data_IF_696160210124
#
_entry.id   IF_696160210124
#
_cell.length_a   1.000
_cell.length_b   1.000
_cell.length_c   1.000
_cell.angle_alpha   90.00
_cell.angle_beta   90.00
_cell.angle_gamma   90.00
#
_symmetry.space_group_name_H-M   'P 1'
#
loop_
_entity.id
_entity.type
_entity.pdbx_description
1 polymer ?
#
# COMPACT_ATOMS: atom_id res chain seq x y z
N UNK A 1 160.68 26.22 -36.32
CA UNK A 1 160.38 27.39 -37.24
C UNK A 1 159.14 26.99 -38.05
N UNK A 2 158.35 26.97 -38.10
CA UNK A 2 157.35 27.64 -38.30
C UNK A 2 157.00 26.94 -39.83
N UNK A 3 155.30 27.19 -40.68
CA UNK A 3 154.10 27.89 -40.76
C UNK A 3 153.39 26.85 -41.38
N UNK A 4 151.93 26.92 -40.95
CA UNK A 4 150.70 27.70 -41.88
C UNK A 4 149.51 26.38 -42.12
N UNK A 5 148.09 26.64 -41.83
CA UNK A 5 146.78 26.60 -42.46
C UNK A 5 146.26 25.18 -42.97
N UNK A 6 145.09 24.91 -42.22
CA UNK A 6 143.28 24.71 -42.20
C UNK A 6 143.30 23.72 -43.40
N UNK A 7 142.27 22.71 -43.19
CA UNK A 7 140.90 22.46 -44.01
C UNK A 7 139.61 22.83 -43.03
N UNK A 8 138.41 23.32 -43.97
CA UNK A 8 137.34 23.17 -44.17
C UNK A 8 136.63 21.80 -44.40
N UNK A 9 135.60 21.03 -44.30
CA UNK A 9 134.16 21.67 -43.63
C UNK A 9 133.48 20.33 -44.02
N UNK A 10 132.76 19.82 -43.31
CA UNK A 10 131.23 18.96 -43.88
C UNK A 10 130.37 19.17 -42.61
N UNK A 11 129.26 19.09 -43.57
CA UNK A 11 127.99 19.08 -42.47
C UNK A 11 126.37 18.88 -43.07
N UNK A 12 125.78 17.93 -42.67
CA UNK A 12 124.53 17.58 -43.14
C UNK A 12 124.16 16.39 -42.45
N UNK A 13 123.58 15.89 -41.43
CA UNK A 13 121.79 15.04 -41.69
C UNK A 13 121.71 15.00 -40.03
N UNK A 14 120.75 16.08 -39.86
CA UNK A 14 120.08 16.55 -38.42
C UNK A 14 118.61 17.22 -38.70
N UNK A 15 118.14 17.53 -40.37
CA UNK A 15 116.60 18.18 -40.66
C UNK A 15 116.12 17.41 -40.40
N UNK A 16 115.73 16.46 -40.80
CA UNK A 16 114.54 15.41 -41.41
C UNK A 16 114.16 14.78 -40.38
N UNK A 17 114.40 14.91 -39.00
CA UNK A 17 113.81 14.24 -37.70
C UNK A 17 112.63 15.47 -37.28
N UNK A 18 113.65 17.03 -36.64
CA UNK A 18 112.57 17.99 -36.41
C UNK A 18 111.57 18.26 -37.00
N UNK A 19 111.15 18.39 -38.26
CA UNK A 19 110.00 18.49 -39.19
C UNK A 19 109.05 18.02 -38.75
N UNK A 20 109.39 16.23 -38.70
CA UNK A 20 108.14 15.17 -38.12
C UNK A 20 107.74 15.14 -36.59
N UNK A 21 108.79 16.10 -35.93
CA UNK A 21 107.67 15.92 -34.17
C UNK A 21 107.27 17.31 -34.27
N UNK A 22 108.03 18.39 -35.45
CA UNK A 22 107.12 19.89 -35.00
C UNK A 22 105.88 19.28 -35.63
N UNK A 23 105.34 18.66 -36.92
CA UNK A 23 104.58 18.34 -37.33
C UNK A 23 103.59 17.58 -36.63
N UNK A 24 103.86 16.85 -35.76
CA UNK A 24 102.91 15.74 -34.98
C UNK A 24 102.05 16.67 -33.48
N UNK A 25 103.65 17.97 -33.37
CA UNK A 25 103.20 18.44 -32.07
C UNK A 25 102.20 19.67 -32.42
N UNK A 26 102.43 20.41 -33.67
CA UNK A 26 101.35 20.87 -34.49
C UNK A 26 100.08 20.10 -34.91
N UNK A 27 99.73 19.42 -35.10
CA UNK A 27 98.37 18.27 -35.71
C UNK A 27 97.89 17.73 -33.96
N UNK A 28 98.88 17.60 -33.11
CA UNK A 28 98.44 17.43 -31.81
C UNK A 28 97.60 18.69 -31.15
N UNK A 29 98.54 19.45 -31.22
CA UNK A 29 98.06 20.90 -30.42
C UNK A 29 96.30 20.91 -31.06
N UNK A 30 96.78 21.24 -32.60
CA UNK A 30 95.66 21.15 -33.12
C UNK A 30 93.83 20.48 -33.01
N UNK A 31 94.45 19.35 -32.96
CA UNK A 31 93.47 18.21 -32.73
C UNK A 31 92.85 18.64 -30.95
N UNK A 32 93.69 18.55 -30.05
CA UNK A 32 93.97 18.93 -29.05
C UNK A 32 92.83 20.28 -28.52
N UNK A 33 93.08 21.54 -29.54
CA UNK A 33 92.35 22.53 -29.33
C UNK A 33 90.97 22.13 -29.52
N UNK A 34 90.81 21.66 -30.72
CA UNK A 34 89.72 21.18 -31.28
C UNK A 34 89.11 20.32 -30.39
N UNK A 35 89.53 19.19 -30.16
CA UNK A 35 88.48 18.36 -29.09
C UNK A 35 88.12 19.34 -27.35
N UNK A 36 89.42 19.62 -27.32
CA UNK A 36 89.04 20.76 -25.73
C UNK A 36 87.43 22.16 -26.17
N UNK A 37 87.90 22.16 -27.29
CA UNK A 37 86.28 23.27 -27.99
C UNK A 37 85.05 22.92 -28.08
N UNK A 38 85.31 21.17 -28.96
CA UNK A 38 84.15 20.43 -28.78
C UNK A 38 83.84 19.75 -27.31
N UNK A 39 84.60 19.93 -26.58
CA UNK A 39 84.09 19.39 -25.28
C UNK A 39 83.28 20.60 -24.20
N UNK A 40 84.30 21.83 -24.75
CA UNK A 40 83.49 23.21 -23.90
C UNK A 40 82.00 23.47 -24.39
N UNK A 41 82.09 22.88 -26.06
CA UNK A 41 80.42 22.82 -26.23
C UNK A 41 79.88 22.15 -25.98
N UNK A 42 80.17 21.09 -26.00
CA UNK A 42 79.45 19.88 -25.23
C UNK A 42 78.78 20.06 -23.55
N UNK A 43 79.78 20.32 -23.14
CA UNK A 43 79.91 21.35 -21.46
C UNK A 43 78.48 22.02 -21.75
N UNK A 44 78.37 23.66 -22.08
CA UNK A 44 77.72 24.23 -22.26
C UNK A 44 76.41 23.82 -23.00
N UNK A 45 76.33 23.02 -24.35
CA UNK A 45 75.02 22.44 -24.45
C UNK A 45 74.73 21.56 -23.67
N UNK A 46 75.09 20.47 -22.80
CA UNK A 46 74.60 20.25 -21.35
C UNK A 46 74.01 20.82 -20.57
N UNK A 47 74.90 21.63 -19.94
CA UNK A 47 74.07 22.67 -18.72
C UNK A 47 73.29 23.44 -19.28
N UNK A 48 72.90 24.08 -20.62
CA UNK A 48 71.55 24.25 -21.19
C UNK A 48 70.70 23.75 -21.42
N UNK A 49 71.07 22.27 -21.90
CA UNK A 49 69.69 21.01 -21.95
C UNK A 49 69.25 21.13 -20.30
N UNK A 50 70.55 20.79 -19.30
CA UNK A 50 69.85 21.23 -17.74
C UNK A 50 69.25 21.75 -17.08
N UNK A 51 69.21 22.98 -17.40
CA UNK A 51 69.00 24.12 -16.97
C UNK A 51 67.37 24.22 -17.61
N UNK A 52 67.19 23.54 -19.08
CA UNK A 52 66.05 23.88 -19.87
C UNK A 52 65.03 22.71 -19.04
N UNK A 53 65.85 21.44 -18.89
CA UNK A 53 65.37 20.28 -17.77
C UNK A 53 64.76 21.11 -16.81
N UNK A 54 65.31 21.32 -15.92
CA UNK A 54 65.03 22.00 -14.38
C UNK A 54 64.21 23.09 -14.48
N UNK A 55 63.84 23.82 -15.56
CA UNK A 55 62.83 24.70 -16.02
C UNK A 55 61.54 23.86 -16.31
N UNK A 56 61.81 23.27 -17.08
CA UNK A 56 60.48 22.11 -17.57
C UNK A 56 60.06 21.41 -16.68
N UNK A 57 61.00 21.01 -15.87
CA UNK A 57 60.13 20.27 -14.31
C UNK A 57 59.38 21.11 -13.43
N UNK A 58 60.01 22.53 -13.52
CA UNK A 58 59.47 23.40 -12.34
C UNK A 58 58.47 24.09 -13.07
N UNK A 59 58.42 24.04 -14.20
CA UNK A 59 57.14 24.76 -14.62
C UNK A 59 56.01 23.48 -14.72
N UNK A 60 56.33 22.18 -14.80
CA UNK A 60 55.18 21.11 -14.60
C UNK A 60 54.68 21.03 -13.61
N UNK A 61 55.75 21.48 -12.23
CA UNK A 61 55.24 21.54 -11.14
C UNK A 61 54.42 22.50 -10.59
N UNK A 62 54.73 23.89 -11.08
CA UNK A 62 53.47 24.83 -11.34
C UNK A 62 52.30 24.44 -11.94
N UNK A 63 52.25 23.82 -13.20
CA UNK A 63 50.78 23.96 -13.91
C UNK A 63 50.18 22.55 -12.62
N UNK A 64 50.61 21.09 -12.00
CA UNK A 64 50.15 20.44 -11.31
C UNK A 64 49.67 20.82 -10.18
N UNK A 65 50.74 21.97 -9.60
CA UNK A 65 49.65 22.56 -7.97
C UNK A 65 48.36 23.60 -8.68
N UNK A 66 48.60 24.17 -9.67
CA UNK A 66 47.57 25.14 -10.52
C UNK A 66 46.67 24.46 -10.06
N UNK A 67 46.44 23.20 -11.02
CA UNK A 67 45.93 22.20 -11.36
C UNK A 67 44.64 21.52 -10.25
N UNK A 68 45.32 21.07 -9.32
CA UNK A 68 44.96 20.85 -8.07
C UNK A 68 44.58 21.72 -7.23
N UNK A 69 45.11 22.88 -7.19
CA UNK A 69 44.01 23.72 -6.79
C UNK A 69 42.62 24.49 -7.14
N UNK A 70 43.23 24.40 -8.61
CA UNK A 70 42.14 24.78 -9.49
C UNK A 70 40.61 23.99 -9.12
N UNK A 71 41.09 22.20 -9.01
CA UNK A 71 39.92 21.50 -8.75
C UNK A 71 39.44 21.69 -7.69
N UNK A 72 40.06 22.07 -6.52
CA UNK A 72 39.70 22.15 -4.69
C UNK A 72 38.69 23.59 -5.03
N UNK A 73 39.10 24.48 -5.60
CA UNK A 73 38.51 25.98 -5.82
C UNK A 73 36.98 25.71 -6.39
N UNK A 74 37.21 24.81 -7.50
CA UNK A 74 35.79 24.77 -8.33
C UNK A 74 34.95 24.04 -7.69
N UNK A 75 35.31 22.64 -7.20
CA UNK A 75 34.49 22.65 -6.43
C UNK A 75 33.57 22.79 -5.48
N UNK A 76 33.96 24.16 -4.66
CA UNK A 76 33.82 24.50 -3.36
C UNK A 76 32.94 25.76 -3.97
N UNK A 77 33.25 26.08 -5.47
CA UNK A 77 32.15 27.16 -5.79
C UNK A 77 31.24 26.10 -6.11
N UNK A 78 31.24 25.33 -6.59
CA UNK A 78 29.85 24.46 -7.45
C UNK A 78 29.05 23.80 -6.03
N UNK A 79 29.50 23.92 -4.85
CA UNK A 79 29.10 23.35 -3.59
C UNK A 79 28.15 25.11 -3.18
N UNK A 80 28.68 25.70 -3.64
CA UNK A 80 27.92 26.72 -2.39
C UNK A 80 27.06 28.06 -3.22
N UNK A 81 27.35 27.95 -4.96
CA UNK A 81 25.95 28.31 -5.97
C UNK A 81 25.14 27.97 -6.00
N UNK A 82 24.13 28.50 -5.68
CA UNK A 82 22.65 28.55 -5.48
C UNK A 82 22.25 29.03 -6.93
N UNK A 83 22.13 27.72 -7.80
CA UNK A 83 20.77 27.94 -9.17
C UNK A 83 19.89 28.74 -8.85
N UNK A 84 19.64 29.77 -10.33
CA UNK A 84 18.15 29.89 -10.32
C UNK A 84 17.16 29.16 -10.33
N UNK A 85 17.58 28.05 -11.36
CA UNK A 85 16.63 26.66 -11.20
C UNK A 85 16.15 26.39 -9.82
N UNK A 86 17.09 25.92 -9.01
CA UNK A 86 16.71 25.54 -7.90
C UNK A 86 15.69 26.81 -6.66
N UNK A 87 16.05 28.33 -7.16
CA UNK A 87 15.21 28.86 -6.08
C UNK A 87 13.74 28.72 -7.26
N UNK A 88 13.55 29.09 -8.02
CA UNK A 88 12.31 28.66 -9.05
C UNK A 88 11.47 27.85 -8.91
N UNK A 89 12.22 26.32 -8.83
CA UNK A 89 11.78 25.51 -8.56
C UNK A 89 10.82 24.61 -6.77
N UNK A 90 11.80 25.71 -5.83
CA UNK A 90 11.21 25.44 -4.51
C UNK A 90 10.13 26.67 -4.32
N UNK A 91 10.08 27.97 -5.38
CA UNK A 91 8.99 28.73 -4.69
C UNK A 91 7.91 28.25 -5.51
N UNK A 92 7.76 27.68 -7.13
CA UNK A 92 6.78 27.75 -8.16
C UNK A 92 6.27 26.45 -8.19
N UNK A 93 7.59 25.64 -7.97
CA UNK A 93 6.68 24.52 -8.45
C UNK A 93 5.49 23.28 -7.27
N UNK A 94 5.01 22.27 -7.79
CA UNK A 94 4.04 21.99 -6.94
C UNK A 94 5.07 20.81 -5.52
N UNK A 95 5.07 20.49 -4.91
CA UNK A 95 5.70 19.78 -3.87
C UNK A 95 5.35 17.91 -4.51
N UNK A 96 4.50 17.64 -5.19
CA UNK A 96 3.89 16.47 -5.41
C UNK A 96 4.87 16.04 -6.81
N UNK A 97 6.28 17.08 -7.23
CA UNK A 97 6.87 16.71 -8.42
C UNK A 97 8.13 16.25 -7.84
N UNK A 98 8.70 15.40 -8.80
CA UNK A 98 10.15 14.42 -8.65
C UNK A 98 10.79 15.79 -8.61
N UNK A 99 11.03 16.75 -9.45
CA UNK A 99 11.97 17.76 -9.53
C UNK A 99 12.10 18.50 -8.06
N UNK A 100 10.74 18.78 -7.85
CA UNK A 100 10.96 19.55 -6.44
C UNK A 100 11.84 18.29 -5.29
N UNK A 101 11.39 17.21 -5.45
CA UNK A 101 12.20 16.31 -4.10
C UNK A 101 13.57 16.47 -4.33
N UNK A 102 14.02 16.20 -5.91
CA UNK A 102 15.71 16.56 -6.46
C UNK A 102 16.10 17.54 -6.01
N UNK A 103 15.45 18.88 -5.86
CA UNK A 103 15.99 20.65 -5.72
C UNK A 103 16.30 20.28 -4.16
N UNK A 104 14.99 19.30 -3.24
CA UNK A 104 15.02 19.73 -2.15
C UNK A 104 16.62 18.93 -1.64
N UNK A 105 16.84 17.85 -1.90
CA UNK A 105 17.77 16.96 -1.80
C UNK A 105 19.34 17.97 -1.69
N UNK A 106 19.37 18.67 -2.87
CA UNK A 106 20.73 19.22 -3.23
C UNK A 106 20.68 20.56 -2.21
N UNK A 107 19.26 21.02 -2.10
CA UNK A 107 19.37 22.62 -0.60
C UNK A 107 19.94 21.76 0.44
N UNK A 108 19.24 20.56 1.16
CA UNK A 108 19.77 20.26 2.19
C UNK A 108 21.36 19.90 2.26
N UNK A 109 22.20 19.71 1.22
CA UNK A 109 23.27 19.40 0.67
C UNK A 109 23.96 20.74 1.43
N UNK A 110 23.79 21.52 0.25
CA UNK A 110 24.04 23.05 0.22
C UNK A 110 24.44 23.88 1.76
N UNK A 111 23.15 23.68 2.70
CA UNK A 111 22.63 23.75 3.68
C UNK A 111 23.54 23.60 4.52
N UNK A 112 24.16 21.82 4.73
CA UNK A 112 24.37 21.14 5.52
C UNK A 112 26.43 21.57 5.13
N UNK A 113 26.86 21.82 4.11
CA UNK A 113 28.11 22.56 3.51
C UNK A 113 28.23 23.59 3.71
N UNK A 114 27.11 24.72 4.04
CA UNK A 114 27.29 26.45 4.61
C UNK A 114 27.92 25.59 5.60
N UNK A 115 26.83 25.15 6.69
CA UNK A 115 26.93 24.95 8.06
C UNK A 115 28.54 24.54 8.72
N UNK A 116 28.42 23.40 7.77
CA UNK A 116 29.98 22.64 8.29
C UNK A 116 31.54 23.82 7.64
N UNK A 117 31.03 24.47 6.38
CA UNK A 117 32.05 25.69 6.23
C UNK A 117 32.19 27.09 7.69
N UNK A 118 30.84 27.06 8.04
CA UNK A 118 31.46 28.17 8.82
C UNK A 118 31.90 28.57 9.69
N UNK A 119 33.12 27.42 10.30
CA UNK A 119 34.33 27.64 10.67
C UNK A 119 35.43 28.52 9.78
N UNK A 120 35.20 28.62 8.56
CA UNK A 120 36.16 28.97 7.57
C UNK A 120 36.08 30.39 7.33
N UNK A 121 35.50 31.27 7.91
CA UNK A 121 35.08 33.02 7.55
C UNK A 121 35.26 33.10 6.50
N UNK A 122 34.51 32.44 5.28
CA UNK A 122 34.80 33.08 4.05
C UNK A 122 33.79 33.85 3.77
N UNK A 123 33.76 35.09 3.63
CA UNK A 123 32.38 36.14 3.45
C UNK A 123 31.57 35.44 2.04
N UNK A 124 31.77 34.98 1.24
CA UNK A 124 30.72 33.72 0.14
C UNK A 124 29.60 33.43 0.68
N UNK A 125 30.56 32.79 2.21
CA UNK A 125 29.22 31.87 2.83
C UNK A 125 28.50 32.45 4.00
N UNK A 126 28.46 33.81 4.09
CA UNK A 126 27.98 34.44 4.54
C UNK A 126 26.90 35.38 3.93
N UNK A 127 26.92 36.01 2.64
CA UNK A 127 26.18 36.29 1.71
C UNK A 127 25.10 34.97 1.57
N UNK A 128 25.65 33.54 1.02
CA UNK A 128 24.79 33.10 0.67
C UNK A 128 23.87 32.19 2.12
N UNK A 129 23.94 32.22 3.11
CA UNK A 129 23.85 31.66 4.10
C UNK A 129 22.47 32.14 4.64
N UNK A 130 22.07 33.58 4.31
CA UNK A 130 20.83 34.12 4.39
C UNK A 130 20.12 33.93 3.34
N UNK A 131 20.41 33.50 1.84
CA UNK A 131 19.46 33.26 0.60
C UNK A 131 18.89 31.70 1.13
N UNK A 132 19.97 30.51 1.37
CA UNK A 132 19.80 29.86 1.91
C UNK A 132 18.68 29.46 2.43
N UNK A 133 18.97 30.25 4.14
CA UNK A 133 18.17 30.24 5.23
C UNK A 133 16.64 30.71 4.44
N UNK A 134 16.21 31.81 3.94
CA UNK A 134 15.11 31.76 3.03
C UNK A 134 14.31 31.03 2.35
N UNK A 135 15.59 30.13 1.78
CA UNK A 135 14.65 29.20 0.78
C UNK A 135 14.62 27.87 1.76
N UNK A 136 15.41 27.09 2.81
CA UNK A 136 15.37 26.78 3.98
C UNK A 136 13.54 27.08 4.24
N UNK A 137 13.57 27.94 4.42
CA UNK A 137 12.29 28.37 5.53
C UNK A 137 10.91 28.23 4.49
N UNK A 138 10.85 28.55 3.06
CA UNK A 138 9.68 28.23 2.29
C UNK A 138 9.51 26.72 2.24
N UNK A 139 10.85 26.17 1.78
CA UNK A 139 11.05 24.84 1.52
C UNK A 139 9.93 23.67 2.96
N UNK A 140 10.29 24.46 3.97
CA UNK A 140 9.72 24.06 5.13
C UNK A 140 8.71 24.31 5.02
N UNK A 141 8.04 25.51 4.71
CA UNK A 141 6.46 25.87 4.75
C UNK A 141 5.57 24.85 4.06
N UNK A 142 6.23 24.70 2.95
CA UNK A 142 5.60 24.15 1.82
C UNK A 142 5.43 22.73 1.70
N UNK A 143 6.72 21.82 2.39
CA UNK A 143 6.73 20.53 2.53
C UNK A 143 5.99 20.62 4.23
N UNK A 144 5.39 21.14 4.94
CA UNK A 144 4.79 21.56 6.15
C UNK A 144 3.45 21.04 5.62
N UNK A 145 3.26 22.12 5.05
CA UNK A 145 1.40 22.11 4.29
C UNK A 145 1.51 21.14 3.61
N UNK A 146 1.81 20.39 2.81
CA UNK A 146 1.89 19.04 1.75
C UNK A 146 1.84 17.72 2.64
N UNK A 147 2.53 17.85 3.85
CA UNK A 147 2.40 16.60 4.54
C UNK A 147 1.15 16.70 5.89
N UNK A 148 0.46 17.93 6.37
CA UNK A 148 -0.61 17.91 6.93
C UNK A 148 -1.62 18.48 6.22
N UNK A 149 -1.96 18.42 4.41
CA UNK A 149 -3.20 18.10 3.99
C UNK A 149 -3.10 16.77 3.68
N UNK A 150 -2.38 15.73 3.89
CA UNK A 150 -2.23 13.85 3.44
C UNK A 150 -2.80 13.05 5.11
N UNK A 151 -2.13 13.91 5.75
CA UNK A 151 -2.68 13.42 7.62
C UNK A 151 -3.83 14.20 7.41
N UNK A 152 -4.37 15.20 6.98
CA UNK A 152 -5.89 15.44 6.95
C UNK A 152 -7.11 14.48 6.17
N UNK A 153 -6.03 13.95 4.83
CA UNK A 153 -7.11 13.08 4.13
C UNK A 153 -7.40 11.60 5.28
N UNK A 154 -6.83 10.96 6.12
CA UNK A 154 -7.12 10.40 7.41
C UNK A 154 -8.25 10.56 7.59
N UNK A 155 -8.92 11.70 8.11
CA UNK A 155 -10.25 12.42 8.62
C UNK A 155 -11.29 11.85 7.80
N UNK A 156 -11.45 12.23 6.84
CA UNK A 156 -12.10 11.27 5.73
C UNK A 156 -12.99 9.68 5.95
N UNK A 157 -14.53 10.04 6.23
CA UNK A 157 -15.05 8.49 6.24
C UNK A 157 -14.57 7.61 5.36
N UNK A 158 -14.94 6.00 5.62
CA UNK A 158 -14.23 5.34 4.65
C UNK A 158 -12.71 5.54 3.72
N UNK A 159 -12.37 6.05 4.70
CA UNK A 159 -10.57 6.32 4.10
C UNK A 159 -9.69 5.37 3.87
N UNK A 160 -9.25 4.17 3.67
CA UNK A 160 -8.38 2.90 3.48
C UNK A 160 -7.22 3.57 4.04
N UNK A 161 -6.75 3.54 5.59
CA UNK A 161 -6.03 4.09 6.04
C UNK A 161 -4.48 3.18 5.44
N UNK A 162 -4.01 1.96 5.35
CA UNK A 162 -3.40 1.57 4.89
C UNK A 162 -2.45 1.75 3.56
N UNK A 163 -3.21 2.13 2.42
CA UNK A 163 -2.98 2.96 1.50
C UNK A 163 -2.73 4.40 1.68
N UNK A 164 -3.55 4.98 2.48
CA UNK A 164 -2.88 6.10 3.08
C UNK A 164 -1.66 6.35 3.62
N UNK A 165 -1.60 5.78 4.30
CA UNK A 165 0.19 5.58 4.88
C UNK A 165 1.04 4.71 4.41
N UNK A 166 0.64 4.02 3.12
CA UNK A 166 1.83 3.83 1.92
C UNK A 166 2.40 4.87 0.93
N UNK A 167 1.21 5.58 0.61
CA UNK A 167 0.95 6.92 0.29
C UNK A 167 2.04 7.79 0.89
N UNK A 168 1.83 7.79 2.33
CA UNK A 168 2.68 8.59 3.15
C UNK A 168 4.04 8.49 3.30
N UNK A 169 4.80 7.33 2.91
CA UNK A 169 5.99 6.53 3.43
C UNK A 169 6.42 7.22 1.66
N UNK A 170 6.15 7.47 0.86
CA UNK A 170 6.73 7.92 -0.34
C UNK A 170 7.54 9.13 -0.42
N UNK A 171 7.12 9.58 0.92
CA UNK A 171 7.53 11.26 0.70
C UNK A 171 8.56 11.04 2.58
N UNK A 172 8.84 9.75 2.67
CA UNK A 172 9.84 9.67 3.96
C UNK A 172 10.74 10.81 4.03
N UNK A 173 11.57 11.67 2.93
CA UNK A 173 12.92 12.26 3.23
C UNK A 173 11.78 13.73 3.23
N UNK A 174 10.78 13.77 2.90
CA UNK A 174 10.46 15.53 3.68
C UNK A 174 10.60 15.64 4.94
N UNK A 175 9.67 14.20 5.95
CA UNK A 175 9.63 14.37 7.23
C UNK A 175 11.41 14.51 7.46
N UNK A 176 12.38 13.47 7.07
CA UNK A 176 13.79 14.08 7.52
C UNK A 176 14.03 15.27 7.20
N UNK A 177 13.77 15.89 5.91
CA UNK A 177 14.63 17.50 6.12
C UNK A 177 14.21 18.55 7.10
N UNK A 178 12.71 18.20 7.13
CA UNK A 178 12.31 19.23 8.23
C UNK A 178 12.52 18.69 10.01
N UNK A 179 12.71 17.88 10.16
CA UNK A 179 13.09 16.83 11.47
C UNK A 179 14.85 17.76 11.55
N UNK A 180 15.37 17.91 10.24
CA UNK A 180 16.88 18.42 9.83
C UNK A 180 17.45 19.98 10.22
N UNK A 181 15.95 20.27 10.02
CA UNK A 181 15.90 22.36 10.01
C UNK A 181 15.29 22.24 10.71
N UNK A 182 14.23 22.14 11.27
CA UNK A 182 12.95 22.73 12.48
C UNK A 182 12.35 21.72 13.19
N UNK A 183 13.03 21.36 14.04
CA UNK A 183 12.10 20.62 15.37
C UNK A 183 11.31 20.85 16.00
N UNK A 184 10.26 21.59 15.88
CA UNK A 184 8.93 22.12 16.01
C UNK A 184 8.33 21.95 15.23
N UNK A 185 8.35 22.55 13.54
CA UNK A 185 7.93 21.95 12.87
C UNK A 185 7.26 20.33 12.79
N UNK A 186 8.51 19.62 12.73
CA UNK A 186 8.72 18.10 13.02
C UNK A 186 7.74 17.52 14.04
N UNK A 187 7.88 18.04 15.55
CA UNK A 187 7.09 17.68 16.39
C UNK A 187 5.65 17.55 15.62
N UNK A 188 5.58 19.46 15.35
CA UNK A 188 3.78 19.27 15.27
C UNK A 188 3.35 18.39 14.22
N UNK A 189 3.76 17.97 13.44
CA UNK A 189 3.22 16.73 12.06
C UNK A 189 3.08 15.38 13.30
N UNK A 190 4.44 15.34 13.43
CA UNK A 190 3.76 14.16 14.07
C UNK A 190 2.96 13.70 15.30
N UNK A 191 2.62 14.93 16.21
CA UNK A 191 2.06 15.00 16.96
C UNK A 191 0.64 14.92 16.35
N UNK A 192 0.51 15.74 14.86
CA UNK A 192 -1.09 15.72 14.55
C UNK A 192 -1.34 14.36 13.68
N UNK A 193 -0.34 13.47 13.66
CA UNK A 193 -0.77 11.88 13.00
C UNK A 193 -0.42 11.46 13.93
N UNK A 194 -0.53 11.20 15.37
CA UNK A 194 -0.81 10.77 16.07
C UNK A 194 -2.10 10.77 16.58
N UNK A 195 -2.25 12.51 16.54
CA UNK A 195 -3.82 12.65 17.20
C UNK A 195 -5.03 12.27 16.07
N UNK A 196 -4.33 12.26 15.00
CA UNK A 196 -5.60 11.61 13.73
C UNK A 196 -5.65 10.51 13.53
N UNK A 197 -4.56 9.54 13.86
CA UNK A 197 -4.40 8.03 14.20
C UNK A 197 -5.39 7.29 15.28
N UNK A 198 -5.06 8.17 16.48
CA UNK A 198 -5.63 7.72 17.65
C UNK A 198 -6.93 8.01 17.87
N UNK A 199 -7.44 8.38 17.36
CA UNK A 199 -8.93 9.11 17.17
C UNK A 199 -9.58 8.45 15.76
N UNK A 200 -9.22 7.69 15.34
CA UNK A 200 -9.40 6.46 13.94
C UNK A 200 -9.57 5.58 14.94
N UNK A 201 -8.70 4.85 15.26
CA UNK A 201 -8.49 3.42 15.87
C UNK A 201 -9.49 3.67 17.03
N UNK A 202 -9.61 4.57 18.01
CA UNK A 202 -10.29 4.82 19.06
C UNK A 202 -12.07 4.58 18.08
N UNK A 203 -12.35 5.05 17.25
CA UNK A 203 -13.61 5.04 16.78
C UNK A 203 -13.78 3.56 16.20
N UNK A 204 -12.69 2.91 15.63
CA UNK A 204 -12.92 1.48 15.29
C UNK A 204 -13.27 0.62 16.14
N UNK A 205 -12.15 0.47 17.22
CA UNK A 205 -12.40 -0.05 18.12
C UNK A 205 -13.37 0.42 19.55
N UNK A 206 -14.00 0.95 19.46
CA UNK A 206 -15.77 1.85 20.18
C UNK A 206 -16.35 1.25 19.39
N UNK A 207 -16.55 0.99 17.97
CA UNK A 207 -17.43 0.27 17.38
C UNK A 207 -17.77 -0.88 17.29
N UNK A 208 -16.62 -1.54 17.21
CA UNK A 208 -16.24 -3.11 17.07
C UNK A 208 -16.81 -3.67 19.01
N UNK A 209 -15.83 -2.60 19.57
CA UNK A 209 -16.34 -3.33 21.09
C UNK A 209 -17.90 -3.12 21.51
N UNK A 210 -18.54 -1.79 20.86
CA UNK A 210 -19.98 -1.82 20.82
C UNK A 210 -20.99 -2.83 20.20
N UNK A 211 -20.38 -2.97 18.93
CA UNK A 211 -20.83 -4.12 17.98
C UNK A 211 -20.99 -5.78 18.49
N UNK A 212 -19.60 -5.89 19.52
CA UNK A 212 -19.78 -7.38 19.96
C UNK A 212 -20.53 -7.22 21.69
N UNK A 213 -20.86 -6.12 22.27
CA UNK A 213 -21.29 -6.16 23.19
C UNK A 213 -22.91 -6.40 23.00
N UNK A 214 -23.45 -5.88 21.73
CA UNK A 214 -24.65 -6.23 21.08
C UNK A 214 -24.82 -7.82 20.36
N UNK A 215 -23.91 -8.85 20.35
CA UNK A 215 -23.67 -10.10 20.15
C UNK A 215 -23.22 -10.41 21.64
N UNK A 216 -22.68 -10.47 22.54
CA UNK A 216 -23.16 -10.93 24.08
C UNK A 216 -24.87 -11.89 24.28
N UNK A 217 -24.67 -13.15 24.37
CA UNK A 217 -25.76 -13.48 24.86
C UNK A 217 -26.71 -12.32 26.16
N UNK A 218 -28.00 -12.28 26.00
CA UNK A 218 -28.63 -11.23 26.36
C UNK A 218 -29.05 -12.10 27.77
N UNK A 219 -28.64 -13.31 28.20
CA UNK A 219 -29.23 -14.42 29.12
C UNK A 219 -27.44 -14.11 30.13
N UNK A 220 -26.14 -13.02 29.87
CA UNK A 220 -25.35 -13.31 31.04
C UNK A 220 -25.93 -13.29 32.92
N UNK A 221 -25.26 -14.26 33.94
CA UNK A 221 -25.23 -14.83 34.70
C UNK A 221 -25.51 -13.91 35.35
N UNK A 222 -26.55 -13.59 36.45
CA UNK A 222 -26.64 -12.24 37.59
C UNK A 222 -26.46 -12.88 39.04
N UNK A 223 -26.14 -12.32 39.94
CA UNK A 223 -26.34 -12.47 41.27
C UNK A 223 -27.60 -12.79 41.70
N UNK A 224 -28.49 -11.96 40.63
CA UNK A 224 -30.15 -12.00 41.13
C UNK A 224 -30.84 -13.77 40.40
N UNK A 225 -29.93 -14.30 39.65
CA UNK A 225 -30.04 -15.26 38.72
C UNK A 225 -30.05 -16.55 39.67
N UNK A 226 -31.45 -17.11 40.44
CA UNK A 226 -31.43 -18.78 41.03
C UNK A 226 -31.93 -19.77 40.58
N UNK A 227 -31.25 -20.71 40.21
CA UNK A 227 -31.60 -21.91 40.11
C UNK A 227 -32.87 -22.49 40.50
N UNK A 228 -33.91 -23.14 40.46
CA UNK A 228 -35.22 -23.91 41.16
C UNK A 228 -35.72 -22.09 42.17
N UNK A 229 -35.91 -21.44 41.59
CA UNK A 229 -37.23 -20.59 42.36
C UNK A 229 -38.11 -20.61 41.99
N UNK A 230 -39.07 -21.47 42.84
CA UNK A 230 -40.77 -21.25 42.90
C UNK A 230 -41.46 -20.14 42.04
N UNK A 231 -41.74 -20.20 41.08
CA UNK A 231 -42.24 -19.00 40.45
C UNK A 231 -43.82 -18.20 40.97
N UNK A 232 -43.93 -19.76 42.04
CA UNK A 232 -45.71 -19.58 42.57
C UNK A 232 -45.96 -18.07 43.75
N UNK A 233 -45.04 -17.44 43.65
CA UNK A 233 -44.65 -16.23 44.84
C UNK A 233 -43.96 -15.27 44.25
N UNK A 234 -44.78 -14.47 43.51
CA UNK A 234 -44.77 -12.83 43.24
C UNK A 234 -45.88 -12.41 42.81
N UNK A 235 -46.24 -11.30 43.89
CA UNK A 235 -47.31 -10.48 43.88
C UNK A 235 -46.81 -9.26 42.95
N UNK A 236 -47.61 -9.12 42.21
CA UNK A 236 -47.28 -7.76 41.47
C UNK A 236 -47.37 -6.32 42.37
N UNK A 237 -46.54 -5.74 42.22
CA UNK A 237 -46.56 -4.10 42.94
C UNK A 237 -46.65 -3.78 41.93
N UNK A 238 -47.76 -2.55 41.85
CA UNK A 238 -47.89 -1.71 40.77
C UNK A 238 -46.57 -0.75 40.15
N UNK A 239 -45.72 -0.72 41.04
CA UNK A 239 -44.96 0.47 40.10
C UNK A 239 -43.27 -0.48 40.21
N UNK A 240 -43.11 -0.97 39.75
CA UNK A 240 -41.79 -1.94 39.26
C UNK A 240 -41.93 -2.05 38.16
N UNK A 241 -41.01 -1.41 37.35
CA UNK A 241 -40.83 -1.34 35.67
C UNK A 241 -40.79 -3.06 35.42
N UNK A 242 -41.92 -3.69 34.19
CA UNK A 242 -42.09 -4.58 34.07
C UNK A 242 -40.21 -5.50 34.14
N UNK A 243 -40.13 -6.43 34.93
CA UNK A 243 -39.12 -7.10 34.72
C UNK A 243 -38.80 -7.81 33.24
N UNK A 244 -37.83 -7.29 32.56
CA UNK A 244 -38.00 -8.00 31.33
C UNK A 244 -37.18 -9.76 31.89
N UNK A 245 -38.84 -10.73 30.97
CA UNK A 245 -38.52 -11.95 30.90
C UNK A 245 -37.73 -12.59 30.39
N UNK A 246 -36.55 -13.21 31.00
CA UNK A 246 -35.17 -13.47 30.65
C UNK A 246 -35.55 -15.08 30.99
N UNK A 247 -34.97 -15.84 30.13
CA UNK A 247 -35.61 -16.88 29.95
C UNK A 247 -34.41 -17.64 31.02
N UNK A 248 -34.84 -18.06 32.19
CA UNK A 248 -34.04 -18.73 33.37
C UNK A 248 -33.29 -19.90 32.97
N UNK A 249 -33.58 -20.45 32.31
CA UNK A 249 -33.10 -21.66 31.78
C UNK A 249 -31.88 -21.98 30.73
N UNK A 250 -31.74 -20.75 29.89
CA UNK A 250 -30.61 -20.29 29.14
C UNK A 250 -29.54 -19.43 30.29
N UNK A 251 -30.16 -19.11 30.76
CA UNK A 251 -29.09 -18.53 31.42
C UNK A 251 -27.77 -19.21 32.50
N UNK A 252 -27.99 -20.63 32.88
CA UNK A 252 -26.83 -21.30 33.45
C UNK A 252 -26.84 -22.23 32.74
N UNK A 253 -27.21 -22.28 31.62
CA UNK A 253 -26.82 -23.62 30.39
C UNK A 253 -25.33 -23.58 29.24
N UNK A 254 -24.77 -24.81 30.04
CA UNK A 254 -23.53 -24.58 29.08
C UNK A 254 -23.48 -24.23 27.87
N UNK A 255 -24.56 -24.36 27.09
CA UNK A 255 -24.44 -24.23 25.65
C UNK A 255 -23.34 -24.74 25.28
N UNK A 256 -22.66 -23.51 24.00
CA UNK A 256 -21.52 -23.89 23.20
C UNK A 256 -20.22 -23.73 24.20
N UNK A 257 -20.43 -23.42 25.59
CA UNK A 257 -18.88 -22.74 26.69
C UNK A 257 -17.88 -23.67 26.27
N UNK A 258 -18.49 -25.02 25.69
CA UNK A 258 -17.23 -25.89 25.58
C UNK A 258 -16.74 -25.65 24.27
N UNK A 259 -17.21 -25.33 23.26
CA UNK A 259 -16.17 -24.69 22.21
C UNK A 259 -15.26 -23.51 22.46
N UNK A 260 -15.83 -23.10 23.46
CA UNK A 260 -14.63 -22.02 24.17
C UNK A 260 -13.07 -22.61 24.57
N UNK A 261 -13.26 -23.49 25.08
CA UNK A 261 -12.39 -24.22 25.53
C UNK A 261 -11.19 -25.28 24.23
N UNK A 262 -12.03 -25.03 23.77
CA UNK A 262 -11.22 -26.02 22.03
C UNK A 262 -11.06 -25.20 20.64
N UNK A 263 -11.90 -24.52 20.35
CA UNK A 263 -11.67 -23.91 18.71
C UNK A 263 -12.34 -22.36 19.09
N UNK A 264 -12.84 -21.87 19.95
CA UNK A 264 -13.23 -20.52 20.00
C UNK A 264 -11.93 -19.65 20.61
N UNK A 265 -10.92 -20.25 21.61
CA UNK A 265 -9.58 -19.87 21.69
C UNK A 265 -8.49 -19.26 20.67
N UNK A 266 -8.86 -20.08 19.62
CA UNK A 266 -7.86 -20.07 18.53
C UNK A 266 -8.61 -19.35 17.01
N UNK A 267 -9.88 -18.90 17.56
CA UNK A 267 -10.62 -18.59 16.50
C UNK A 267 -10.53 -17.37 16.09
N UNK A 268 -10.34 -16.98 14.58
CA UNK A 268 -10.24 -15.83 13.98
C UNK A 268 -11.34 -14.99 14.41
N UNK A 269 -10.74 -13.49 14.90
CA UNK A 269 -10.92 -12.35 15.40
C UNK A 269 -12.78 -12.35 15.00
N UNK A 270 -13.95 -12.19 15.49
CA UNK A 270 -14.84 -11.78 15.66
C UNK A 270 -15.52 -10.98 14.64
N UNK A 271 -15.91 -10.84 13.60
CA UNK A 271 -16.57 -9.75 12.53
C UNK A 271 -17.70 -9.79 12.78
N UNK A 272 -18.10 -8.76 13.70
CA UNK A 272 -19.24 -8.61 13.94
C UNK A 272 -20.39 -8.33 12.63
N UNK A 273 -20.01 -8.42 11.42
CA UNK A 273 -20.92 -7.98 10.89
C UNK A 273 -21.37 -9.56 10.30
N UNK A 274 -20.95 -10.31 9.81
CA UNK A 274 -20.51 -11.93 9.88
C UNK A 274 -21.47 -12.56 11.33
N UNK A 275 -20.83 -12.22 12.44
CA UNK A 275 -21.82 -12.42 13.81
C UNK A 275 -22.83 -12.04 13.72
N UNK A 276 -23.56 -11.00 12.91
CA UNK A 276 -24.99 -10.38 13.45
C UNK A 276 -25.58 -11.30 12.19
N UNK A 277 -25.39 -11.68 11.06
CA UNK A 277 -26.23 -12.56 10.73
C UNK A 277 -26.55 -13.69 10.96
N UNK A 278 -26.34 -14.46 12.53
CA UNK A 278 -26.77 -15.40 13.55
C UNK A 278 -28.20 -14.93 13.89
N UNK A 279 -28.86 -14.15 13.35
CA UNK A 279 -30.35 -13.62 13.49
C UNK A 279 -31.20 -15.23 13.38
N UNK A 280 -30.57 -15.99 12.31
CA UNK A 280 -31.04 -17.14 12.34
C UNK A 280 -31.19 -18.28 13.57
N UNK A 281 -30.98 -17.62 14.57
CA UNK A 281 -30.93 -18.63 16.00
C UNK A 281 -32.21 -19.73 16.35
N UNK A 282 -33.37 -19.16 15.88
CA UNK A 282 -34.11 -20.05 16.08
C UNK A 282 -34.49 -21.00 15.32
N UNK A 283 -34.57 -20.47 14.11
CA UNK A 283 -34.64 -21.54 12.36
C UNK A 283 -33.58 -22.91 12.87
N UNK A 284 -32.34 -22.19 12.95
CA UNK A 284 -31.06 -23.22 13.08
C UNK A 284 -31.10 -24.40 14.91
N UNK A 285 -31.69 -23.29 15.56
CA UNK A 285 -32.16 -24.68 17.34
C UNK A 285 -32.91 -25.37 16.42
N UNK A 286 -34.24 -25.23 15.75
CA UNK A 286 -35.12 -26.03 15.12
C UNK A 286 -34.58 -27.13 14.33
N UNK A 287 -33.91 -26.78 13.65
CA UNK A 287 -33.23 -27.58 12.88
C UNK A 287 -32.36 -28.71 13.18
N UNK A 288 -31.44 -28.33 14.67
CA UNK A 288 -30.60 -29.09 15.37
C UNK A 288 -31.30 -29.85 16.16
N UNK A 289 -32.45 -29.41 17.37
CA UNK A 289 -33.57 -30.09 17.74
C UNK A 289 -34.81 -31.32 17.28
N UNK A 290 -34.72 -30.77 16.15
CA UNK A 290 -35.80 -31.88 14.98
C UNK A 290 -34.84 -32.84 14.58
N UNK A 291 -33.57 -32.70 14.08
CA UNK A 291 -32.65 -33.68 13.62
C UNK A 291 -32.49 -34.16 14.64
N UNK A 292 -31.68 -33.90 16.02
CA UNK A 292 -31.66 -35.01 16.69
C UNK A 292 -32.08 -35.58 17.20
N UNK A 293 -34.31 -35.14 17.83
CA UNK A 293 -34.91 -35.92 18.05
C UNK A 293 -35.35 -37.00 16.47
N UNK A 294 -35.26 -36.93 15.71
CA UNK A 294 -35.22 -37.81 14.82
C UNK A 294 -34.35 -38.43 14.62
N UNK A 295 -32.88 -38.46 14.69
CA UNK A 295 -32.23 -39.37 14.68
C UNK A 295 -32.42 -40.27 16.05
N UNK A 296 -32.91 -39.75 17.62
CA UNK A 296 -33.29 -40.80 18.62
C UNK A 296 -34.89 -41.78 18.24
N UNK A 297 -35.81 -41.30 17.18
CA UNK A 297 -36.87 -41.53 16.61
C UNK A 297 -36.36 -42.59 15.30
N UNK A 298 -35.17 -43.09 14.71
CA UNK A 298 -34.48 -43.90 13.79
C UNK A 298 -33.50 -44.45 14.32
N UNK A 299 -33.27 -44.55 15.34
CA UNK A 299 -32.61 -45.67 16.53
C UNK A 299 -33.90 -46.65 17.30
N UNK A 300 -34.76 -45.53 18.09
CA UNK A 300 -35.84 -46.22 18.61
C UNK A 300 -37.18 -45.57 18.48
N UNK A 301 -37.81 -46.50 17.47
CA UNK A 301 -39.33 -45.69 16.71
C UNK A 301 -40.37 -46.01 17.78
N UNK A 302 -40.77 -44.91 18.15
CA UNK A 302 -41.82 -44.61 18.96
C UNK A 302 -43.15 -43.45 18.14
N UNK A 303 -44.34 -43.99 17.48
CA UNK A 303 -45.54 -43.58 17.26
C UNK A 303 -45.79 -41.88 17.43
N UNK A 304 -45.69 -41.45 19.10
CA UNK A 304 -45.93 -40.89 19.50
C UNK A 304 -44.78 -39.41 19.23
N UNK A 305 -43.43 -40.41 19.21
CA UNK A 305 -42.49 -39.25 19.02
C UNK A 305 -42.47 -38.48 18.12
N UNK A 306 -43.16 -39.43 16.39
CA UNK A 306 -42.97 -39.07 15.22
C UNK A 306 -44.38 -38.03 15.20
N UNK A 307 -45.06 -38.19 15.93
CA UNK A 307 -46.69 -37.24 16.17
C UNK A 307 -46.64 -36.35 16.42
N UNK A 308 -45.55 -35.73 17.62
CA UNK A 308 -44.44 -34.82 17.85
C UNK A 308 -43.49 -33.90 16.69
N UNK A 309 -43.13 -34.95 15.97
CA UNK A 309 -42.16 -34.62 15.41
C UNK A 309 -43.18 -33.50 14.62
N UNK A 310 -44.21 -34.20 13.60
CA UNK A 310 -45.32 -33.93 12.33
C UNK A 310 -45.19 -32.56 13.31
N UNK A 311 -45.72 -32.32 14.25
CA UNK A 311 -46.71 -30.92 14.86
C UNK A 311 -45.80 -30.05 15.18
N UNK A 312 -44.49 -30.80 15.50
CA UNK A 312 -43.57 -29.04 15.55
C UNK A 312 -42.93 -28.92 14.26
N UNK A 313 -42.88 -29.69 13.02
CA UNK A 313 -42.63 -29.16 11.73
C UNK A 313 -43.79 -28.35 11.32
N UNK A 314 -45.29 -28.55 11.36
CA UNK A 314 -46.17 -27.66 11.08
C UNK A 314 -45.99 -26.57 11.74
N UNK A 315 -45.63 -26.06 13.18
CA UNK A 315 -46.00 -25.54 13.78
C UNK A 315 -44.83 -23.95 13.30
N UNK A 316 -43.18 -24.72 13.04
CA UNK A 316 -42.69 -23.69 12.36
C UNK A 316 -42.83 -22.75 10.70
N UNK A 317 -43.59 -23.95 10.38
CA UNK A 317 -44.45 -23.43 8.83
C UNK A 317 -45.48 -22.63 8.98
N UNK A 318 -46.08 -22.77 10.06
CA UNK A 318 -47.06 -21.69 10.40
C UNK A 318 -46.65 -20.61 10.91
N UNK A 319 -45.48 -20.53 11.86
CA UNK A 319 -44.43 -19.41 12.25
C UNK A 319 -43.75 -18.81 11.17
N UNK A 320 -42.84 -19.48 10.25
CA UNK A 320 -42.54 -18.63 8.98
C UNK A 320 -43.31 -18.48 7.78
N UNK A 321 -44.61 -18.82 7.84
CA UNK A 321 -45.99 -17.85 7.49
C UNK A 321 -46.28 -16.72 7.61
N UNK A 322 -46.45 -16.85 9.22
CA UNK A 322 -46.59 -15.11 9.61
C UNK A 322 -45.49 -14.72 9.93
N UNK A 323 -44.32 -14.84 9.62
CA UNK A 323 -43.48 -13.90 9.86
C UNK A 323 -43.22 -13.32 8.41
N UNK A 324 -43.55 -14.27 7.10
CA UNK A 324 -43.26 -13.86 6.07
C UNK A 324 -44.20 -12.46 5.44
N UNK A 325 -45.44 -11.99 6.43
CA UNK A 325 -46.20 -11.40 6.29
C UNK A 325 -45.82 -10.02 7.11
N UNK A 326 -44.87 -9.97 7.78
CA UNK A 326 -44.14 -8.63 8.14
C UNK A 326 -43.69 -8.03 7.42
N UNK A 327 -43.32 -8.36 5.98
CA UNK A 327 -42.54 -7.73 5.02
C UNK A 327 -43.33 -6.97 4.14
N UNK A 328 -42.62 -6.09 3.24
CA UNK A 328 -43.85 -5.37 2.48
C UNK A 328 -43.61 -5.63 1.73
N UNK A 329 -42.18 -6.06 0.89
CA UNK A 329 -42.28 -6.57 -0.88
C UNK A 329 -42.42 -7.96 -0.80
N UNK A 330 -43.49 -8.83 -1.64
CA UNK A 330 -43.21 -10.25 -2.37
C UNK A 330 -42.11 -10.70 -2.38
N UNK A 331 -40.98 -9.98 -2.62
CA UNK A 331 -39.65 -9.98 -3.06
C UNK A 331 -39.27 -10.49 -1.65
N UNK A 332 -39.23 -9.55 -1.02
CA UNK A 332 -38.43 -10.02 0.46
C UNK A 332 -39.51 -11.32 1.39
N UNK A 333 -40.33 -11.56 1.03
CA UNK A 333 -41.37 -12.55 1.60
C UNK A 333 -40.58 -13.90 1.16
N UNK A 334 -40.36 -14.25 -0.27
CA UNK A 334 -40.05 -14.90 -0.93
C UNK A 334 -38.54 -15.04 -0.40
N UNK A 335 -37.66 -14.20 -0.84
CA UNK A 335 -36.43 -13.99 -0.10
C UNK A 335 -36.30 -14.75 1.25
N UNK A 336 -36.81 -14.09 2.16
CA UNK A 336 -37.28 -14.82 3.69
C UNK A 336 -37.32 -16.17 3.66
N UNK A 337 -38.28 -16.50 3.08
CA UNK A 337 -38.69 -18.02 2.80
C UNK A 337 -37.53 -19.24 2.59
N UNK A 338 -36.79 -18.79 1.73
CA UNK A 338 -36.16 -19.32 1.01
C UNK A 338 -34.51 -19.43 1.99
N UNK A 339 -34.19 -18.54 3.04
CA UNK A 339 -33.33 -18.96 3.18
C UNK A 339 -33.36 -19.04 4.92
N UNK A 340 -34.66 -19.31 4.93
CA UNK A 340 -34.96 -19.49 6.44
C UNK A 340 -34.96 -21.45 6.00
N UNK A 341 -35.60 -21.78 4.76
CA UNK A 341 -35.79 -23.51 4.50
C UNK A 341 -34.85 -24.25 4.08
N UNK A 342 -33.70 -23.37 3.38
CA UNK A 342 -32.47 -23.31 2.82
C UNK A 342 -31.46 -23.71 3.96
N UNK A 343 -31.89 -23.04 5.51
CA UNK A 343 -31.07 -23.30 6.40
C UNK A 343 -31.46 -24.67 7.09
N UNK A 344 -32.93 -24.74 7.69
CA UNK A 344 -33.54 -25.93 7.34
C UNK A 344 -32.96 -26.98 6.82
N UNK A 345 -32.61 -27.35 5.38
CA UNK A 345 -31.99 -28.53 4.99
C UNK A 345 -30.84 -28.74 5.28
N UNK A 346 -30.01 -27.21 5.11
CA UNK A 346 -28.45 -27.64 5.37
C UNK A 346 -28.10 -27.96 6.65
N UNK A 347 -28.93 -28.05 7.42
CA UNK A 347 -29.00 -28.76 8.95
C UNK A 347 -29.43 -30.05 8.99
N UNK A 348 -30.74 -30.23 8.47
CA UNK A 348 -31.07 -32.28 8.04
C UNK A 348 -30.07 -32.38 7.33
N UNK A 349 -29.10 -31.91 6.33
CA UNK A 349 -28.70 -32.88 5.53
C UNK A 349 -27.22 -33.21 6.24
N UNK A 350 -26.89 -32.37 7.45
CA UNK A 350 -25.07 -32.28 8.18
C UNK A 350 -26.02 -33.57 9.20
N UNK A 351 -27.04 -33.55 9.32
CA UNK A 351 -27.01 -34.18 10.94
C UNK A 351 -27.70 -35.52 10.62
N UNK A 352 -28.46 -35.72 9.82
CA UNK A 352 -29.38 -37.34 9.28
C UNK A 352 -28.75 -38.06 7.97
N UNK A 353 -28.23 -39.21 8.34
CA UNK A 353 -27.39 -40.12 7.33
C UNK A 353 -28.79 -40.01 6.28
N UNK A 354 -28.59 -39.49 4.87
CA UNK A 354 -29.30 -39.99 3.91
C UNK A 354 -30.57 -39.17 3.77
N UNK A 355 -31.04 -39.32 2.04
CA UNK A 355 -32.68 -38.65 2.41
C UNK A 355 -33.69 -39.78 3.19
N UNK A 356 -33.44 -38.75 4.10
CA UNK A 356 -34.70 -38.80 4.85
C UNK A 356 -36.03 -38.01 4.76
N UNK A 357 -37.12 -39.05 4.55
CA UNK A 357 -38.46 -38.51 3.85
C UNK A 357 -39.00 -36.87 5.14
N UNK A 358 -37.79 -37.04 6.06
CA UNK A 358 -38.29 -35.36 6.97
C UNK A 358 -37.47 -34.25 5.99
N UNK A 359 -36.55 -34.11 6.05
CA UNK A 359 -35.79 -33.47 5.16
C UNK A 359 -36.29 -33.27 3.48
N UNK A 360 -37.13 -34.28 2.89
CA UNK A 360 -37.72 -34.13 1.52
C UNK A 360 -38.96 -32.97 1.64
N UNK A 361 -39.72 -33.02 2.31
CA UNK A 361 -40.89 -32.07 2.66
C UNK A 361 -39.87 -31.15 2.52
N UNK A 362 -39.53 -30.66 3.53
CA UNK A 362 -38.58 -29.10 3.84
C UNK A 362 -37.91 -29.22 2.67
N UNK A 363 -37.28 -29.80 1.70
CA UNK A 363 -36.37 -29.37 0.52
C UNK A 363 -37.33 -29.40 -0.87
N UNK A 364 -38.55 -29.73 -0.89
CA UNK A 364 -40.08 -29.79 -2.00
C UNK A 364 -40.02 -28.32 -1.57
N UNK A 365 -40.20 -27.87 -0.26
CA UNK A 365 -40.88 -26.57 0.04
C UNK A 365 -40.03 -25.25 -0.32
N UNK A 366 -38.69 -25.81 0.06
CA UNK A 366 -37.37 -24.63 -0.73
C UNK A 366 -37.65 -24.16 -2.29
N UNK A 367 -37.49 -25.65 -2.75
CA UNK A 367 -37.65 -25.59 -4.07
C UNK A 367 -38.97 -24.91 -4.89
N UNK A 368 -39.85 -24.77 -3.94
CA UNK A 368 -41.18 -24.51 -4.76
C UNK A 368 -41.25 -23.05 -4.34
N UNK A 369 -40.20 -22.24 -2.94
CA UNK A 369 -40.29 -21.01 -3.24
C UNK A 369 -38.70 -20.46 -4.16
N UNK A 370 -37.80 -21.27 -4.51
CA UNK A 370 -36.89 -20.71 -5.39
C UNK A 370 -37.59 -20.87 -7.04
N UNK A 371 -38.36 -21.28 -7.07
CA UNK A 371 -39.08 -21.28 -8.38
C UNK A 371 -40.21 -20.15 -8.69
N UNK A 372 -40.76 -20.00 -7.77
CA UNK A 372 -41.64 -18.84 -6.90
C UNK A 372 -40.93 -16.98 -7.56
N UNK A 373 -39.70 -17.30 -6.55
CA UNK A 373 -39.25 -16.27 -6.94
C UNK A 373 -38.16 -16.20 -7.92
N UNK A 374 -38.00 -16.86 -8.42
CA UNK A 374 -37.75 -17.25 -10.09
C UNK A 374 -38.39 -17.03 -10.94
N UNK A 375 -39.73 -17.21 -11.04
CA UNK A 375 -40.76 -16.77 -11.74
C UNK A 375 -41.03 -15.14 -11.58
N UNK A 376 -40.96 -14.43 -10.35
CA UNK A 376 -40.87 -13.79 -10.08
C UNK A 376 -39.77 -11.95 -10.87
N UNK A 377 -38.58 -12.68 -10.50
CA UNK A 377 -37.40 -12.13 -11.20
C UNK A 377 -37.50 -11.86 -12.96
N UNK A 378 -38.23 -12.99 -13.12
CA UNK A 378 -38.27 -13.06 -15.01
C UNK A 378 -39.67 -12.14 -15.13
N UNK A 379 -40.85 -12.22 -14.61
CA UNK A 379 -42.15 -11.11 -14.74
C UNK A 379 -41.59 -10.10 -14.28
N UNK A 380 -40.30 -9.44 -13.73
CA UNK A 380 -40.13 -8.21 -13.40
C UNK A 380 -39.49 -7.50 -14.40
N UNK A 381 -38.50 -8.68 -15.11
CA UNK A 381 -37.85 -7.97 -16.26
C UNK A 381 -37.85 -8.16 -17.65
N UNK A 382 -38.97 -9.55 -17.57
CA UNK A 382 -39.15 -10.36 -18.90
C UNK A 382 -40.98 -10.14 -19.22
N UNK A 383 -41.83 -9.82 -18.37
CA UNK A 383 -43.23 -10.49 -17.96
C UNK A 383 -43.63 -9.89 -19.16
N UNK A 384 -43.77 -9.31 -20.14
CA UNK A 384 -43.87 -9.21 -21.71
C UNK A 384 -43.97 -10.27 -22.25
N UNK A 385 -42.69 -10.96 -22.64
CA UNK A 385 -41.67 -11.95 -23.44
C UNK A 385 -42.77 -13.23 -22.66
N UNK A 386 -43.06 -13.59 -21.27
CA UNK A 386 -43.67 -14.58 -20.53
C UNK A 386 -44.89 -14.20 -21.09
N UNK A 387 -45.45 -13.23 -20.47
CA UNK A 387 -47.12 -13.45 -21.48
C UNK A 387 -46.96 -13.70 -22.97
N UNK A 388 -46.02 -13.45 -24.15
CA UNK A 388 -46.33 -13.51 -25.18
C UNK A 388 -45.47 -15.53 -25.85
N UNK A 389 -44.98 -15.65 -24.79
CA UNK A 389 -45.21 -17.10 -24.65
C UNK A 389 -46.18 -17.69 -24.34
N UNK A 390 -46.86 -17.78 -23.02
CA UNK A 390 -47.92 -18.19 -22.82
C UNK A 390 -48.90 -17.87 -23.80
N UNK A 391 -49.48 -16.75 -24.82
CA UNK A 391 -50.43 -16.41 -25.29
C UNK A 391 -50.20 -16.95 -26.89
N UNK A 392 -48.84 -17.69 -26.88
CA UNK A 392 -48.25 -18.30 -27.99
C UNK A 392 -48.57 -19.88 -28.35
N UNK A 393 -47.99 -20.87 -26.56
CA UNK A 393 -48.56 -22.17 -26.27
C UNK A 393 -49.89 -22.23 -26.67
N UNK A 394 -50.68 -21.07 -26.05
CA UNK A 394 -52.30 -21.22 -26.13
C UNK A 394 -52.81 -20.73 -27.71
N UNK A 395 -52.41 -20.41 -28.34
CA UNK A 395 -52.69 -20.17 -29.79
C UNK A 395 -52.17 -21.35 -30.46
N UNK A 396 -51.13 -21.77 -30.37
CA UNK A 396 -50.51 -23.16 -30.65
C UNK A 396 -51.34 -24.39 -30.51
N UNK A 397 -51.73 -24.79 -29.11
CA UNK A 397 -52.63 -25.69 -28.78
C UNK A 397 -53.72 -25.12 -29.79
N UNK A 398 -54.81 -24.42 -30.15
CA UNK A 398 -55.86 -24.03 -30.49
C UNK A 398 -55.74 -23.93 -31.77
N UNK A 399 -54.36 -24.22 -32.45
CA UNK A 399 -54.27 -24.25 -34.03
C UNK A 399 -54.15 -23.37 -34.85
N UNK A 400 -54.15 -21.97 -34.13
CA UNK A 400 -54.49 -20.84 -34.86
C UNK A 400 -53.03 -20.06 -34.77
N UNK A 401 -52.33 -20.68 -35.78
CA UNK A 401 -50.87 -20.13 -35.66
C UNK A 401 -50.29 -19.25 -36.23
N UNK A 402 -50.96 -18.75 -38.10
CA UNK A 402 -51.09 -17.30 -38.72
C UNK A 402 -51.27 -16.41 -37.42
N UNK A 403 -52.12 -16.09 -36.24
CA UNK A 403 -51.74 -14.99 -35.74
C UNK A 403 -50.64 -14.89 -34.98
N UNK A 404 -50.07 -15.57 -34.92
CA UNK A 404 -48.34 -14.84 -34.03
C UNK A 404 -47.72 -14.22 -34.65
N UNK A 405 -47.78 -14.50 -36.28
CA UNK A 405 -46.93 -13.45 -36.80
C UNK A 405 -47.15 -11.80 -36.55
N UNK A 406 -48.66 -11.38 -36.76
CA UNK A 406 -48.77 -9.69 -36.30
C UNK A 406 -48.66 -9.48 -34.94
N UNK A 407 -49.02 -10.11 -33.88
CA UNK A 407 -48.56 -9.93 -32.55
C UNK A 407 -47.07 -9.84 -32.05
N UNK A 408 -46.08 -10.57 -33.39
CA UNK A 408 -44.70 -10.50 -32.70
C UNK A 408 -44.06 -9.53 -32.37
N UNK A 409 -44.59 -7.93 -33.05
CA UNK A 409 -43.59 -7.07 -33.40
C UNK A 409 -44.23 -5.98 -32.53
N UNK A 410 -44.96 -5.94 -32.27
CA UNK A 410 -46.11 -5.00 -30.93
C UNK A 410 -45.84 -5.56 -29.65
N UNK A 411 -45.66 -6.90 -29.28
CA UNK A 411 -45.82 -7.10 -27.89
C UNK A 411 -44.58 -7.58 -27.12
N UNK A 412 -43.58 -7.78 -28.22
CA UNK A 412 -42.02 -8.51 -27.52
C UNK A 412 -41.09 -6.89 -27.71
N UNK A 413 -41.24 -6.52 -28.47
CA UNK A 413 -39.66 -5.98 -28.93
C UNK A 413 -40.15 -4.55 -28.35
N UNK A 414 -41.38 -3.79 -27.86
CA UNK A 414 -40.97 -2.28 -27.67
C UNK A 414 -40.81 -2.83 -25.80
N UNK A 415 -41.19 -3.46 -25.21
CA UNK A 415 -40.87 -3.30 -23.69
C UNK A 415 -39.68 -3.85 -23.69
N UNK A 416 -38.96 -4.55 -24.52
CA UNK A 416 -37.62 -5.30 -24.04
C UNK A 416 -36.66 -4.42 -24.06
N UNK A 417 -37.03 -3.20 -25.51
CA UNK A 417 -35.89 -2.18 -25.11
C UNK A 417 -36.41 -1.40 -24.65
N UNK A 418 -37.66 -1.09 -23.89
CA UNK A 418 -37.18 -0.19 -22.71
C UNK A 418 -36.93 -0.74 -21.05
N UNK A 419 -36.65 -1.74 -20.65
CA UNK A 419 -36.25 -2.49 -19.75
C UNK A 419 -34.69 -2.45 -20.24
N UNK A 420 -34.20 -3.09 -21.45
CA UNK A 420 -32.68 -2.70 -21.02
C UNK A 420 -31.94 -1.42 -21.14
N UNK A 421 -33.20 -0.36 -21.32
CA UNK A 421 -32.35 1.23 -21.46
C UNK A 421 -32.19 1.61 -20.41
N UNK A 422 -33.18 1.45 -19.12
CA UNK A 422 -32.91 1.59 -18.06
C UNK A 422 -31.88 1.11 -16.69
N UNK A 423 -31.56 -0.13 -17.67
CA UNK A 423 -30.50 -1.21 -16.80
C UNK A 423 -28.98 -0.36 -17.13
N UNK A 424 -29.13 0.58 -17.93
CA UNK A 424 -27.39 1.28 -18.69
C UNK A 424 -27.23 2.56 -18.22
N UNK A 425 -27.95 3.00 -17.13
CA UNK A 425 -28.08 4.71 -16.77
C UNK A 425 -27.27 4.15 -15.35
N UNK A 426 -26.60 4.02 -14.58
CA UNK A 426 -25.06 4.14 -13.39
C UNK A 426 -23.61 3.60 -13.87
N UNK A 427 -23.13 3.79 -14.67
CA UNK A 427 -21.95 3.91 -14.91
C UNK A 427 -20.96 5.05 -14.37
N UNK A 428 -19.83 5.62 -13.54
CA UNK A 428 -19.50 6.87 -12.77
C UNK A 428 -18.77 7.43 -14.17
N UNK A 429 -19.35 8.57 -14.27
CA UNK A 429 -18.02 9.47 -14.75
C UNK A 429 -18.56 10.74 -15.87
N UNK A 430 -18.96 11.76 -15.24
CA UNK A 430 -18.39 13.01 -16.14
C UNK A 430 -19.33 13.99 -15.12
N UNK A 431 -18.76 14.47 -14.34
CA UNK A 431 -17.94 15.68 -13.84
C UNK A 431 -17.81 15.78 -12.61
#
# INVERSE_FOLDING_TARGET
MSTENDPTGIIGDKATAVDAELLSEILGMQMESMLTAFQSDLGNISNEIQSLQEQSVKMSVKLKNRQAVRGELSQFIDEIVVPEVMIKTIIDEPVSERLFLEQLHELQHKIAFVKQQGFREALSCVEVEGLLENLRLKATEKTRDFLLKRIYQFRKPMANYPVTQGTLLKYRFYFEFILSNDRYVAKEIRDEYVNTTSKIFYTYFKTYASRLMKLQLEDVATKDDLLGSDDSAKMVNIFSVRPNVRNRATVFSLGSRMSVLKEDLEAPIIVPHVADQNKQKIIRRYGEFFAALTAVNADLPDEKLQQYLYRLENEVAHLLARAMHEFKSIRERTIFLINNYDLIVSVLMEKLPGESIDAQESSKRLQAYITEYAELLLTTHFGSLVNFVYQAESLIEQGMQEKLNDNSANTVLSPIAQSVGHANVKSPGQK
#
